data_IF_893946223599
#
_entry.id   IF_893946223599
#
_cell.length_a   1.000
_cell.length_b   1.000
_cell.length_c   1.000
_cell.angle_alpha   90.00
_cell.angle_beta   90.00
_cell.angle_gamma   90.00
#
_symmetry.space_group_name_H-M   'P 1'
#
loop_
_entity.id
_entity.type
_entity.pdbx_description
1 polymer ?
#
# COMPACT_ATOMS: atom_id res chain seq x y z
N UNK A 1 -24.66 -9.15 -70.50
CA UNK A 1 -23.59 -8.81 -70.06
C UNK A 1 -23.24 -10.01 -69.19
N UNK A 2 -21.61 -10.25 -69.36
CA UNK A 2 -20.98 -11.75 -68.54
C UNK A 2 -20.65 -11.37 -66.87
N UNK A 3 -21.29 -12.42 -66.84
CA UNK A 3 -21.04 -12.71 -64.97
C UNK A 3 -19.29 -12.39 -64.49
N UNK A 4 -19.00 -11.68 -63.24
CA UNK A 4 -17.57 -12.17 -62.65
C UNK A 4 -18.05 -12.74 -61.39
N UNK A 5 -17.98 -13.83 -61.19
CA UNK A 5 -18.14 -14.45 -59.93
C UNK A 5 -16.51 -14.30 -59.30
N UNK A 6 -16.37 -13.75 -58.11
CA UNK A 6 -14.77 -13.69 -57.60
C UNK A 6 -15.06 -15.31 -56.57
N UNK A 7 -14.40 -16.13 -57.30
CA UNK A 7 -13.55 -16.43 -55.59
C UNK A 7 -12.62 -16.16 -55.33
N UNK A 8 -12.91 -15.74 -53.74
CA UNK A 8 -11.59 -15.10 -52.81
C UNK A 8 -11.73 -16.68 -52.54
N UNK A 9 -10.06 -17.20 -52.43
CA UNK A 9 -9.55 -17.98 -52.02
C UNK A 9 -9.30 -18.35 -50.67
N UNK A 10 -10.03 -19.82 -50.32
CA UNK A 10 -9.85 -20.64 -49.04
C UNK A 10 -8.39 -20.08 -48.84
N UNK A 11 -7.83 -19.99 -47.88
CA UNK A 11 -6.69 -19.67 -47.36
C UNK A 11 -6.16 -18.82 -45.89
N UNK A 12 -7.23 -19.61 -45.30
CA UNK A 12 -7.36 -18.37 -43.93
C UNK A 12 -6.19 -19.39 -42.74
N UNK A 13 -5.36 -18.41 -42.98
CA UNK A 13 -3.82 -18.70 -42.40
C UNK A 13 -4.58 -18.28 -40.93
N UNK A 14 -4.60 -19.81 -40.23
CA UNK A 14 -4.72 -19.37 -38.67
C UNK A 14 -3.79 -18.35 -37.87
N UNK A 15 -3.96 -17.42 -38.02
CA UNK A 15 -3.67 -16.59 -37.24
C UNK A 15 -4.06 -16.77 -35.42
N UNK A 16 -3.06 -17.44 -34.94
CA UNK A 16 -3.57 -17.11 -33.28
C UNK A 16 -3.70 -15.81 -33.02
N UNK A 17 -5.00 -15.33 -33.27
CA UNK A 17 -5.55 -13.93 -32.45
C UNK A 17 -4.42 -13.74 -30.76
N UNK A 18 -3.43 -13.37 -31.21
CA UNK A 18 -2.86 -12.36 -29.59
C UNK A 18 -3.98 -11.23 -29.52
N UNK A 19 -4.90 -11.46 -28.60
CA UNK A 19 -6.14 -11.39 -28.56
C UNK A 19 -5.34 -9.65 -27.18
N UNK A 20 -4.95 -8.63 -27.26
CA UNK A 20 -4.40 -7.29 -26.75
C UNK A 20 -5.55 -7.40 -25.11
N UNK A 21 -4.91 -6.95 -24.00
CA UNK A 21 -5.28 -6.53 -22.84
C UNK A 21 -6.98 -5.82 -23.22
N UNK A 22 -7.11 -4.73 -24.06
CA UNK A 22 -7.62 -3.62 -25.04
C UNK A 22 -8.75 -4.22 -25.54
N UNK A 23 -8.49 -5.10 -26.33
CA UNK A 23 -9.47 -5.77 -27.17
C UNK A 23 -10.31 -7.23 -26.34
N UNK A 24 -9.98 -7.79 -24.98
CA UNK A 24 -10.33 -8.97 -24.19
C UNK A 24 -11.72 -8.25 -23.33
N UNK A 25 -11.18 -6.48 -23.10
CA UNK A 25 -12.20 -5.58 -22.21
C UNK A 25 -13.07 -5.33 -22.61
N UNK A 26 -13.05 -4.83 -24.05
CA UNK A 26 -13.65 -4.19 -24.96
C UNK A 26 -15.35 -5.42 -25.29
N UNK A 27 -14.14 -6.94 -25.75
CA UNK A 27 -15.41 -7.60 -26.14
C UNK A 27 -15.83 -8.24 -24.65
N UNK A 28 -15.50 -8.15 -23.57
CA UNK A 28 -16.31 -8.55 -22.61
C UNK A 28 -17.30 -7.59 -22.14
N UNK A 29 -16.99 -6.20 -22.29
CA UNK A 29 -17.97 -5.09 -22.03
C UNK A 29 -19.25 -5.04 -23.25
N UNK A 30 -18.82 -5.34 -24.28
CA UNK A 30 -19.72 -5.61 -25.35
C UNK A 30 -20.43 -7.35 -25.05
N UNK A 31 -20.60 -8.00 -24.56
CA UNK A 31 -21.29 -9.26 -24.48
C UNK A 31 -21.65 -8.83 -23.36
N UNK A 32 -21.45 -8.03 -22.43
CA UNK A 32 -22.22 -7.44 -21.26
C UNK A 32 -23.56 -6.56 -21.28
N UNK A 33 -23.12 -6.48 -22.45
CA UNK A 33 -24.57 -4.50 -22.80
C UNK A 33 -25.11 -5.83 -23.69
N UNK A 34 -24.65 -6.58 -24.79
CA UNK A 34 -25.85 -7.30 -25.58
C UNK A 34 -26.56 -8.68 -24.57
N UNK A 35 -25.95 -8.82 -23.50
CA UNK A 35 -26.66 -10.17 -22.84
C UNK A 35 -27.68 -9.11 -21.98
N UNK A 36 -29.02 -9.40 -22.57
CA UNK A 36 -30.09 -9.58 -22.53
C UNK A 36 -30.78 -10.91 -20.94
N UNK A 37 -30.01 -11.13 -21.14
CA UNK A 37 -30.67 -12.86 -20.38
C UNK A 37 -30.17 -12.95 -19.60
N UNK A 38 -30.75 -12.16 -18.33
CA UNK A 38 -30.63 -11.52 -16.42
C UNK A 38 -31.42 -12.64 -15.94
N UNK A 39 -30.62 -13.87 -15.37
CA UNK A 39 -30.71 -15.02 -14.40
C UNK A 39 -31.13 -14.14 -13.39
N UNK A 40 -31.72 -14.12 -12.54
CA UNK A 40 -31.36 -14.35 -10.42
C UNK A 40 -30.34 -14.54 -10.16
N UNK A 41 -29.44 -16.14 -10.64
CA UNK A 41 -28.30 -16.47 -10.11
C UNK A 41 -27.00 -15.74 -10.64
N UNK A 42 -27.40 -15.43 -11.56
CA UNK A 42 -26.19 -13.86 -12.54
C UNK A 42 -25.78 -12.94 -11.83
N UNK A 43 -27.53 -12.56 -11.19
CA UNK A 43 -27.62 -11.28 -10.73
C UNK A 43 -26.58 -11.40 -9.10
N UNK A 44 -27.27 -12.62 -8.81
CA UNK A 44 -26.43 -13.13 -7.40
C UNK A 44 -25.00 -13.18 -7.52
N UNK A 45 -24.62 -13.67 -8.38
CA UNK A 45 -22.95 -13.90 -8.19
C UNK A 45 -22.47 -12.36 -9.10
N UNK A 46 -23.19 -11.62 -9.51
CA UNK A 46 -22.29 -10.21 -9.99
C UNK A 46 -21.94 -9.52 -8.81
N UNK A 47 -23.16 -9.62 -8.23
CA UNK A 47 -23.09 -8.71 -6.51
C UNK A 47 -21.82 -9.41 -6.18
N UNK A 48 -20.91 -9.22 -6.31
CA UNK A 48 -19.40 -9.00 -5.58
C UNK A 48 -19.42 -8.83 -4.40
N UNK A 49 -18.92 -10.12 -3.74
CA UNK A 49 -19.26 -9.66 -2.17
C UNK A 49 -19.13 -8.57 -1.11
N UNK A 50 -20.26 -7.83 -1.90
CA UNK A 50 -20.54 -6.56 -0.16
C UNK A 50 -19.77 -7.25 0.91
N UNK A 51 -18.52 -6.66 1.18
CA UNK A 51 -17.82 -7.20 3.08
C UNK A 51 -19.23 -6.71 3.55
N UNK A 52 -19.72 -7.20 4.20
CA UNK A 52 -20.75 -7.07 5.07
C UNK A 52 -20.31 -6.16 5.71
N UNK A 53 -21.56 -4.73 5.65
CA UNK A 53 -20.93 -3.39 6.43
C UNK A 53 -20.58 -3.71 7.44
N UNK A 54 -19.22 -2.98 7.89
CA UNK A 54 -18.29 -3.51 9.31
C UNK A 54 -19.56 -2.83 10.09
N UNK A 55 -19.80 -3.62 10.58
CA UNK A 55 -20.71 -3.33 12.15
C UNK A 55 -19.66 -3.02 13.33
N UNK A 56 -19.31 -1.50 12.75
CA UNK A 56 -18.18 -1.15 14.05
C UNK A 56 -19.56 -1.57 15.25
N UNK A 57 -19.17 -2.49 16.49
CA UNK A 57 -19.96 -2.68 17.70
C UNK A 57 -18.91 -2.02 19.11
N UNK A 58 -18.71 -0.73 19.08
CA UNK A 58 -17.69 -0.11 19.78
C UNK A 58 -18.12 -0.66 21.16
N UNK A 59 -17.00 -0.92 22.08
CA UNK A 59 -17.14 -1.45 23.17
C UNK A 59 -18.37 -2.79 23.99
N UNK A 60 -18.42 -3.43 22.93
CA UNK A 60 -18.90 -4.59 22.78
C UNK A 60 -20.47 -4.50 23.71
N UNK A 61 -20.87 -5.71 24.27
CA UNK A 61 -21.95 -6.04 25.03
C UNK A 61 -22.05 -4.69 26.51
N UNK A 62 -20.97 -3.77 26.72
CA UNK A 62 -20.80 -3.42 27.58
C UNK A 62 -21.59 -2.42 27.84
N UNK A 63 -21.39 -1.48 26.35
CA UNK A 63 -22.40 -0.33 25.82
C UNK A 63 -23.72 -0.15 25.62
N UNK A 64 -24.08 -1.41 25.83
CA UNK A 64 -25.60 -1.91 25.32
C UNK A 64 -26.71 -0.72 26.54
N UNK A 65 -27.54 -0.07 26.21
CA UNK A 65 -28.21 0.44 27.40
C UNK A 65 -28.08 1.65 27.39
N UNK A 66 -28.63 2.35 28.77
CA UNK A 66 -28.07 3.66 28.84
C UNK A 66 -27.13 3.84 30.18
N UNK A 67 -25.68 5.04 29.49
CA UNK A 67 -24.90 4.41 30.55
C UNK A 67 -24.78 6.52 30.72
N UNK A 68 -24.36 6.56 31.79
CA UNK A 68 -23.96 7.73 32.54
C UNK A 68 -22.68 8.76 31.56
N UNK A 69 -22.64 9.97 31.11
CA UNK A 69 -21.29 10.33 30.17
C UNK A 69 -20.17 9.90 31.02
N UNK A 70 -19.84 9.75 32.36
CA UNK A 70 -18.75 9.25 32.75
C UNK A 70 -17.98 7.76 32.81
N UNK A 71 -19.33 7.10 32.89
CA UNK A 71 -19.36 5.87 32.71
C UNK A 71 -18.47 5.43 30.94
N UNK A 72 -19.54 5.88 30.07
CA UNK A 72 -19.31 5.98 29.15
C UNK A 72 -17.46 6.39 28.48
N UNK A 73 -16.98 7.38 29.11
CA UNK A 73 -15.90 7.68 29.43
C UNK A 73 -14.66 6.97 29.34
N UNK A 74 -15.27 6.00 30.49
CA UNK A 74 -14.37 5.20 30.84
C UNK A 74 -14.24 3.68 30.20
N UNK A 75 -15.43 3.26 29.10
CA UNK A 75 -15.36 2.27 28.37
C UNK A 75 -14.65 2.90 27.31
N UNK A 76 -14.45 3.85 27.18
CA UNK A 76 -13.58 4.84 25.78
C UNK A 76 -11.86 4.95 26.17
N UNK A 77 -11.66 4.99 27.27
CA UNK A 77 -10.18 5.12 27.68
C UNK A 77 -9.53 3.73 27.81
N UNK A 78 -10.52 3.05 28.69
CA UNK A 78 -10.43 1.40 28.26
C UNK A 78 -10.65 0.96 27.02
N UNK A 79 -11.30 0.96 25.91
CA UNK A 79 -11.11 0.47 24.35
C UNK A 79 -9.50 1.29 23.86
N UNK A 80 -9.44 2.31 24.15
CA UNK A 80 -8.36 2.65 23.86
C UNK A 80 -7.12 2.09 24.01
N UNK A 81 -7.13 2.34 25.64
CA UNK A 81 -6.15 1.00 26.20
C UNK A 81 -5.57 0.07 25.73
N UNK A 82 -6.77 -0.80 24.99
CA UNK A 82 -7.43 -2.46 25.10
C UNK A 82 -6.58 -2.07 23.33
N UNK A 83 -6.80 -0.98 22.48
CA UNK A 83 -6.19 -0.70 21.41
C UNK A 83 -5.02 -0.85 20.86
N UNK A 84 -3.93 0.40 22.19
CA UNK A 84 -2.91 0.67 22.23
C UNK A 84 -1.83 -0.86 22.66
N UNK A 85 -2.35 -1.37 23.37
CA UNK A 85 -1.98 -3.16 23.33
C UNK A 85 -2.25 -3.66 22.13
N UNK A 86 -3.01 -3.80 21.48
CA UNK A 86 -3.02 -4.83 20.58
C UNK A 86 -1.97 -4.07 18.98
N UNK A 87 -1.80 -2.74 19.52
CA UNK A 87 -0.92 -2.09 18.38
C UNK A 87 0.87 -2.58 18.35
N UNK A 88 0.56 -2.91 19.85
CA UNK A 88 2.14 -3.54 20.87
C UNK A 88 2.08 -4.95 20.11
N UNK A 89 1.36 -5.54 19.99
CA UNK A 89 0.91 -6.38 19.23
C UNK A 89 0.67 -7.71 20.38
N UNK A 90 -0.25 -7.40 21.34
CA UNK A 90 -0.13 -8.38 22.49
C UNK A 90 -1.87 -9.26 21.88
N UNK A 91 -1.81 -10.53 22.30
CA UNK A 91 -3.15 -11.03 22.16
C UNK A 91 -4.20 -10.79 23.13
N UNK A 92 -5.32 -10.86 22.90
CA UNK A 92 -6.49 -10.72 23.55
C UNK A 92 -6.12 -11.15 24.92
N UNK A 93 -5.66 -12.70 24.86
CA UNK A 93 -5.46 -13.08 26.03
C UNK A 93 -4.49 -12.70 26.77
N UNK A 94 -3.54 -12.26 26.69
CA UNK A 94 -2.36 -11.63 27.16
C UNK A 94 -2.60 -9.96 27.41
N UNK A 95 -3.88 -9.40 27.13
CA UNK A 95 -4.09 -7.80 27.02
C UNK A 95 -5.29 -8.52 28.16
N UNK A 96 -6.30 -9.49 28.44
CA UNK A 96 -6.82 -9.77 29.53
C UNK A 96 -5.96 -10.39 31.02
N UNK A 97 -4.79 -10.77 30.95
CA UNK A 97 -4.32 -11.08 31.81
C UNK A 97 -2.92 -9.74 32.00
N UNK A 98 -3.40 -9.22 31.24
CA UNK A 98 -2.27 -8.25 31.56
C UNK A 98 -3.14 -7.22 32.67
N UNK A 99 -4.85 -6.74 32.26
CA UNK A 99 -5.42 -6.41 32.64
C UNK A 99 -5.93 -6.73 33.72
N UNK A 100 -5.88 -7.45 34.19
CA UNK A 100 -5.94 -8.41 35.51
C UNK A 100 -5.20 -8.57 36.42
N UNK A 101 -3.57 -8.26 36.18
CA UNK A 101 -2.45 -8.37 36.87
C UNK A 101 -2.96 -7.44 38.45
N UNK A 102 -3.19 -6.76 38.26
CA UNK A 102 -3.02 -5.59 39.44
C UNK A 102 -4.20 -6.09 40.46
N UNK A 103 -5.42 -7.24 39.90
CA UNK A 103 -6.51 -7.22 40.53
C UNK A 103 -5.99 -9.14 41.00
N UNK A 104 -5.24 -9.90 40.52
CA UNK A 104 -4.75 -11.40 40.54
C UNK A 104 -4.20 -11.23 41.58
N UNK A 105 -3.62 -10.65 42.28
CA UNK A 105 -2.61 -10.64 43.50
C UNK A 105 -3.61 -10.86 44.69
N UNK A 106 -4.57 -10.36 44.71
CA UNK A 106 -5.47 -10.39 45.62
C UNK A 106 -6.08 -11.91 45.69
N UNK A 107 -5.67 -13.42 45.54
CA UNK A 107 -6.34 -14.42 45.86
C UNK A 107 -7.47 -15.05 44.87
N UNK A 108 -6.57 -16.20 44.01
CA UNK A 108 -8.01 -16.52 43.45
C UNK A 108 -7.30 -18.19 43.67
N UNK A 109 -7.45 -19.17 45.07
CA UNK A 109 -7.15 -20.63 45.12
C UNK A 109 -6.69 -21.58 44.12
N UNK A 110 -7.37 -21.47 43.23
CA UNK A 110 -7.73 -21.69 41.90
C UNK A 110 -6.83 -21.23 40.87
N UNK A 111 -5.84 -21.77 40.39
CA UNK A 111 -4.68 -21.17 39.53
C UNK A 111 -3.35 -21.89 39.11
N UNK A 112 -2.61 -21.49 37.92
CA UNK A 112 -1.48 -22.18 37.79
C UNK A 112 -0.54 -21.36 39.42
N UNK A 113 0.47 -21.99 39.44
CA UNK A 113 1.81 -21.59 40.27
C UNK A 113 1.80 -19.92 40.01
N UNK A 114 2.06 -19.43 41.13
CA UNK A 114 2.30 -18.12 41.18
C UNK A 114 3.41 -17.95 40.41
N UNK A 115 4.37 -18.37 40.12
CA UNK A 115 5.61 -18.25 39.27
C UNK A 115 5.30 -18.23 37.33
N UNK A 116 4.64 -19.05 37.26
CA UNK A 116 4.49 -19.25 35.89
C UNK A 116 3.88 -18.37 35.38
N UNK A 117 2.54 -17.53 36.75
CA UNK A 117 1.63 -16.22 36.10
C UNK A 117 2.96 -15.02 35.81
N UNK A 118 3.28 -14.84 37.01
CA UNK A 118 5.03 -13.77 36.97
C UNK A 118 5.31 -14.44 35.42
N UNK A 119 5.96 -15.31 35.52
CA UNK A 119 6.74 -15.47 34.11
C UNK A 119 6.04 -14.86 32.77
N UNK A 120 4.66 -15.44 32.79
CA UNK A 120 3.56 -15.05 31.59
C UNK A 120 3.80 -13.49 31.44
N UNK A 121 3.42 -12.94 33.09
CA UNK A 121 3.65 -11.54 33.21
C UNK A 121 4.89 -10.88 32.16
N UNK A 122 5.95 -11.16 32.85
CA UNK A 122 7.36 -10.87 33.10
C UNK A 122 7.77 -10.97 30.78
N UNK A 123 7.00 -12.37 30.14
CA UNK A 123 7.08 -12.17 29.08
C UNK A 123 6.21 -11.06 28.44
N UNK A 124 5.01 -10.91 28.83
CA UNK A 124 3.96 -10.00 28.34
C UNK A 124 5.28 -8.56 28.24
N UNK A 125 5.56 -8.14 29.59
CA UNK A 125 6.60 -7.01 29.72
C UNK A 125 7.57 -7.04 28.39
N UNK A 126 8.27 -7.81 28.41
CA UNK A 126 9.41 -8.05 27.40
C UNK A 126 8.90 -7.75 26.20
N UNK A 127 7.59 -8.20 25.73
CA UNK A 127 7.11 -7.83 24.24
C UNK A 127 6.67 -6.41 24.27
N UNK A 128 6.10 -5.81 25.20
CA UNK A 128 5.74 -4.69 25.14
C UNK A 128 6.75 -3.31 25.15
N UNK A 129 8.04 -4.19 26.12
CA UNK A 129 8.97 -3.20 25.63
C UNK A 129 9.88 -3.32 24.65
N UNK A 130 9.83 -4.51 23.77
CA UNK A 130 10.85 -4.79 22.27
C UNK A 130 9.88 -3.47 21.40
N UNK A 131 8.71 -4.29 21.28
CA UNK A 131 7.75 -3.43 20.24
C UNK A 131 7.74 -2.36 20.41
N UNK A 132 8.09 -1.59 21.57
CA UNK A 132 7.92 0.37 21.39
C UNK A 132 9.64 0.66 21.32
N UNK A 133 10.51 -0.23 21.76
CA UNK A 133 11.76 -0.11 20.82
C UNK A 133 11.82 0.02 19.85
N UNK A 134 11.18 -1.23 18.98
CA UNK A 134 10.85 -0.93 17.36
C UNK A 134 10.45 0.33 17.09
N UNK A 135 9.09 0.70 17.35
CA UNK A 135 8.70 1.64 17.18
C UNK A 135 9.30 3.01 17.58
N UNK A 136 9.98 3.02 18.38
CA UNK A 136 10.65 4.01 18.31
C UNK A 136 11.81 4.07 17.78
N UNK A 137 12.08 3.37 16.93
CA UNK A 137 13.92 3.89 16.06
C UNK A 137 12.66 4.04 14.89
N UNK A 138 13.56 4.96 13.94
CA UNK A 138 13.33 5.86 12.69
C UNK A 138 13.09 4.08 11.69
N UNK A 139 11.44 3.88 11.29
CA UNK A 139 10.84 2.76 10.78
C UNK A 139 10.93 3.32 9.11
N UNK A 140 11.72 3.85 8.89
CA UNK A 140 12.64 4.32 7.66
C UNK A 140 13.52 5.32 7.02
N UNK A 141 14.84 5.10 6.25
CA UNK A 141 15.76 5.68 6.32
C UNK A 141 15.49 7.51 5.68
N UNK A 142 15.82 7.98 6.32
CA UNK A 142 15.74 9.29 5.39
C UNK A 142 16.03 9.70 4.22
N UNK A 143 14.47 10.71 3.33
CA UNK A 143 14.36 10.51 1.85
C UNK A 143 14.05 9.39 1.33
N UNK A 144 13.84 8.36 2.14
CA UNK A 144 12.58 7.34 0.83
C UNK A 144 11.45 7.59 0.85
N UNK A 145 11.07 7.71 -0.30
CA UNK A 145 9.96 7.90 -1.17
C UNK A 145 8.67 6.99 -0.91
N UNK A 146 7.42 6.77 -0.29
CA UNK A 146 6.70 5.56 -0.25
C UNK A 146 6.24 5.58 -1.72
N UNK A 147 5.89 4.61 -2.18
CA UNK A 147 5.78 4.44 -3.88
C UNK A 147 4.43 4.01 -3.72
N UNK A 148 3.52 4.89 -4.44
CA UNK A 148 1.87 4.80 -4.54
C UNK A 148 1.89 3.45 -4.97
N UNK A 149 0.74 2.89 -5.29
CA UNK A 149 0.46 1.29 -5.95
C UNK A 149 0.97 1.36 -7.28
N UNK A 150 0.06 2.26 -8.21
CA UNK A 150 0.93 2.71 -9.28
C UNK A 150 2.29 2.43 -9.61
N UNK A 151 2.77 3.16 -8.99
CA UNK A 151 4.17 3.28 -9.02
C UNK A 151 5.22 2.48 -8.52
N UNK A 152 4.25 1.19 -7.45
CA UNK A 152 4.53 0.33 -7.68
C UNK A 152 4.45 -1.13 -8.70
N UNK A 153 3.33 -1.07 -9.29
CA UNK A 153 2.77 -1.53 -10.60
C UNK A 153 4.07 -1.43 -11.50
N UNK A 154 4.53 -0.08 -11.64
CA UNK A 154 5.32 0.19 -12.52
C UNK A 154 6.64 -0.37 -12.48
N UNK A 155 7.19 -0.22 -11.55
CA UNK A 155 8.36 -0.78 -10.66
C UNK A 155 8.61 -2.14 -10.94
N UNK A 156 7.67 -3.29 -10.43
CA UNK A 156 7.16 -4.93 -10.83
C UNK A 156 7.20 -4.94 -12.27
N UNK A 157 6.59 -3.75 -13.14
CA UNK A 157 6.16 -4.31 -14.42
C UNK A 157 7.93 -4.27 -15.05
N UNK A 158 8.56 -3.36 -15.05
CA UNK A 158 10.02 -2.98 -15.37
C UNK A 158 10.69 -3.83 -15.02
N UNK A 159 10.70 -4.57 -13.61
CA UNK A 159 11.82 -5.94 -13.39
C UNK A 159 10.95 -6.66 -13.12
N UNK A 160 10.11 -7.13 -14.03
CA UNK A 160 9.55 -9.08 -14.39
C UNK A 160 10.46 -9.39 -14.94
N UNK A 161 10.86 -10.53 -14.29
CA UNK A 161 11.80 -11.08 -15.18
C UNK A 161 13.15 -10.91 -14.58
N UNK A 162 13.57 -10.22 -14.06
CA UNK A 162 14.62 -9.30 -13.57
C UNK A 162 15.24 -9.75 -12.42
N UNK A 163 16.15 -10.02 -11.64
CA UNK A 163 16.52 -10.22 -10.01
C UNK A 163 17.27 -8.67 -9.52
N UNK A 164 16.24 -7.77 -9.36
CA UNK A 164 16.33 -6.69 -8.75
C UNK A 164 17.72 -6.85 -7.17
N UNK A 165 17.40 -7.51 -6.59
CA UNK A 165 18.53 -8.26 -5.77
C UNK A 165 20.01 -8.11 -6.05
N UNK A 166 20.14 -9.47 -7.07
CA UNK A 166 21.01 -9.18 -7.66
C UNK A 166 22.25 -8.01 -8.39
N UNK A 167 21.33 -7.49 -9.29
CA UNK A 167 21.35 -6.04 -9.28
C UNK A 167 21.81 -5.24 -8.08
N UNK A 168 21.37 -4.84 -7.42
CA UNK A 168 21.56 -3.88 -6.12
C UNK A 168 22.74 -4.46 -5.54
N UNK A 169 22.93 -5.46 -5.61
CA UNK A 169 24.15 -6.02 -4.70
C UNK A 169 25.53 -6.24 -5.01
N UNK A 170 25.33 -6.28 -6.94
CA UNK A 170 26.54 -6.05 -7.70
C UNK A 170 26.72 -3.79 -7.42
N UNK A 171 25.68 -3.40 -7.87
CA UNK A 171 26.24 -1.86 -7.51
C UNK A 171 27.00 -1.73 -5.89
N UNK A 172 26.62 -2.68 -4.83
CA UNK A 172 27.06 -2.40 -3.61
C UNK A 172 28.47 -2.95 -3.18
N UNK A 173 28.57 -4.25 -3.73
CA UNK A 173 29.82 -4.98 -3.39
C UNK A 173 31.15 -5.43 -4.60
N UNK A 174 30.88 -5.32 -5.88
CA UNK A 174 31.60 -5.80 -7.05
C UNK A 174 31.78 -5.01 -8.30
N UNK A 175 32.29 -3.79 -7.50
CA UNK A 175 33.35 -2.73 -8.20
C UNK A 175 33.00 -2.33 -9.30
N UNK A 176 33.43 -1.19 -10.03
CA UNK A 176 32.93 -0.21 -10.68
C UNK A 176 32.48 -0.97 -11.98
N UNK A 177 32.92 -1.89 -12.46
CA UNK A 177 32.72 -2.98 -13.95
C UNK A 177 31.45 -3.63 -13.82
N UNK A 178 31.36 -4.42 -12.55
CA UNK A 178 30.26 -4.82 -12.48
C UNK A 178 29.01 -4.05 -12.00
N UNK A 179 29.33 -3.08 -11.23
CA UNK A 179 28.13 -1.93 -11.34
C UNK A 179 27.90 -1.36 -12.48
N UNK A 180 28.92 -1.30 -13.71
CA UNK A 180 28.30 -0.74 -15.09
C UNK A 180 27.39 -2.10 -16.23
N UNK A 181 28.23 -2.94 -15.84
CA UNK A 181 27.50 -4.24 -16.93
C UNK A 181 26.17 -4.52 -15.90
N UNK A 182 25.80 -3.87 -14.68
CA UNK A 182 24.24 -4.66 -14.27
C UNK A 182 23.88 -3.10 -14.63
N UNK A 183 23.90 -1.78 -14.94
CA UNK A 183 23.16 -0.81 -14.74
C UNK A 183 22.82 -0.63 -16.31
N UNK A 184 23.76 -1.43 -17.37
CA UNK A 184 23.53 -1.52 -19.03
C UNK A 184 22.20 -2.75 -19.14
N UNK A 185 22.13 -3.94 -18.51
CA UNK A 185 21.30 -4.73 -18.15
C UNK A 185 19.75 -4.66 -18.03
N UNK A 186 19.61 -3.37 -17.04
CA UNK A 186 18.41 -2.88 -16.61
C UNK A 186 18.13 -1.83 -17.69
N UNK A 187 18.60 -0.76 -18.17
CA UNK A 187 18.49 0.17 -18.81
C UNK A 187 18.39 0.68 -20.36
N UNK A 188 18.77 -0.12 -21.09
CA UNK A 188 18.98 0.01 -22.44
C UNK A 188 19.44 1.45 -23.15
N UNK A 189 20.11 2.32 -22.13
CA UNK A 189 20.79 3.57 -22.45
C UNK A 189 21.88 3.53 -23.39
N UNK A 190 22.28 3.36 -24.29
CA UNK A 190 23.13 3.62 -25.43
C UNK A 190 22.97 4.29 -26.37
N UNK A 191 22.57 5.49 -26.07
CA UNK A 191 22.73 6.18 -27.18
C UNK A 191 23.80 6.84 -27.66
N UNK A 192 24.03 6.50 -28.96
CA UNK A 192 25.04 6.42 -29.60
C UNK A 192 26.31 5.78 -29.13
N UNK A 193 26.28 4.78 -28.28
CA UNK A 193 27.76 4.38 -28.00
C UNK A 193 28.26 5.14 -26.99
N UNK A 194 27.62 6.19 -26.72
CA UNK A 194 28.11 6.87 -24.75
C UNK A 194 27.31 6.71 -23.90
N UNK A 195 28.21 6.56 -23.25
CA UNK A 195 27.42 6.08 -21.51
C UNK A 195 26.40 7.41 -21.03
N UNK A 196 25.27 7.16 -21.29
CA UNK A 196 24.56 8.76 -20.40
C UNK A 196 24.19 8.70 -18.73
N UNK A 197 25.12 9.48 -17.99
CA UNK A 197 25.27 9.77 -16.52
C UNK A 197 23.92 10.75 -17.07
N UNK A 198 22.37 10.20 -16.15
CA UNK A 198 22.00 11.27 -16.02
C UNK A 198 22.01 11.95 -14.74
N UNK A 199 22.91 12.55 -14.03
CA UNK A 199 23.13 13.85 -13.22
C UNK A 199 21.96 13.51 -12.49
N UNK A 200 21.39 13.79 -11.68
CA UNK A 200 20.64 14.82 -11.12
C UNK A 200 21.56 15.57 -9.95
N UNK A 201 20.86 17.01 -10.07
CA UNK A 201 21.38 17.89 -10.17
C UNK A 201 21.52 18.31 -8.54
N UNK A 202 23.13 18.26 -8.07
CA UNK A 202 23.27 18.33 -6.98
C UNK A 202 23.51 20.34 -6.96
N UNK A 203 22.37 20.79 -6.35
CA UNK A 203 22.52 21.98 -5.84
C UNK A 203 23.55 22.03 -5.25
N UNK A 204 24.47 23.72 -6.09
CA UNK A 204 26.26 24.03 -5.38
C UNK A 204 25.59 24.45 -4.21
N UNK A 205 25.72 23.93 -2.92
CA UNK A 205 26.20 25.02 -1.68
C UNK A 205 26.80 26.25 -2.14
N UNK A 206 26.06 27.13 -2.38
CA UNK A 206 26.86 28.29 -1.86
C UNK A 206 26.44 29.09 -0.33
N UNK A 207 27.80 28.55 0.44
CA UNK A 207 27.98 29.55 1.57
C UNK A 207 28.05 31.11 1.12
N UNK A 208 27.20 32.01 2.01
CA UNK A 208 27.64 33.03 2.81
C UNK A 208 27.01 34.09 2.60
N UNK A 209 25.78 34.46 3.52
CA UNK A 209 25.16 35.36 4.33
C UNK A 209 25.17 37.19 3.39
N UNK A 210 23.57 37.21 2.97
CA UNK A 210 23.82 38.57 3.47
C UNK A 210 21.61 38.81 3.47
N UNK A 211 21.25 39.19 3.94
CA UNK A 211 19.71 39.67 4.00
C UNK A 211 19.28 40.22 2.92
N UNK A 212 18.00 39.78 2.45
CA UNK A 212 17.15 40.68 2.10
C UNK A 212 15.38 40.11 1.39
N UNK A 213 14.65 40.21 1.90
CA UNK A 213 13.57 40.64 1.58
C UNK A 213 13.11 40.01 0.30
N UNK A 214 11.65 39.03 0.83
CA UNK A 214 10.37 39.03 -0.04
C UNK A 214 10.20 39.35 -1.13
N UNK A 215 9.93 38.72 -2.74
CA UNK A 215 9.39 39.30 -3.68
C UNK A 215 8.51 37.43 -3.82
N UNK A 216 7.51 38.13 -3.19
CA UNK A 216 5.92 37.39 -3.98
C UNK A 216 5.45 37.07 -5.66
N UNK A 217 5.53 36.71 -5.89
CA UNK A 217 4.63 36.78 -7.67
C UNK A 217 3.64 35.91 -7.13
N UNK A 218 2.63 36.74 -8.09
CA UNK A 218 0.97 36.86 -8.56
C UNK A 218 1.34 36.29 -9.85
N UNK A 219 0.37 34.94 -10.47
CA UNK A 219 0.52 34.65 -11.25
C UNK A 219 -0.98 35.78 -12.21
N UNK A 220 -0.41 36.31 -13.04
CA UNK A 220 -1.41 37.09 -14.29
C UNK A 220 -1.80 35.85 -15.27
N UNK A 221 -2.90 35.46 -15.36
CA UNK A 221 -3.55 35.12 -16.40
C UNK A 221 -4.15 36.46 -16.98
N UNK A 222 -3.96 36.73 -18.23
CA UNK A 222 -4.84 37.59 -18.89
C UNK A 222 -5.79 36.76 -20.05
N UNK A 223 -7.12 37.54 -19.44
CA UNK A 223 -8.44 37.10 -20.33
C UNK A 223 -9.15 38.63 -20.90
N UNK A 224 -9.15 39.32 -22.12
CA UNK A 224 -9.74 39.73 -22.42
C UNK A 224 -11.29 39.74 -23.12
N UNK A 225 -11.73 40.26 -22.73
CA UNK A 225 -13.25 40.30 -23.48
C UNK A 225 -13.69 42.39 -23.60
N UNK A 226 -14.06 42.49 -24.82
CA UNK A 226 -14.22 43.88 -25.36
C UNK A 226 -15.32 44.52 -24.55
N UNK A 227 -15.15 45.76 -24.54
CA UNK A 227 -16.06 47.23 -24.34
C UNK A 227 -17.28 47.04 -25.48
N UNK A 228 -18.46 48.24 -25.54
CA UNK A 228 -18.78 48.95 -26.39
C UNK A 228 -19.87 49.45 -25.32
N UNK A 229 -19.78 51.26 -25.31
CA UNK A 229 -20.01 52.01 -25.01
C UNK A 229 -21.75 52.08 -24.36
#
# INVERSE_FOLDING_TARGET
MRRINSSLSSDDLLLEDLETEGERQLKTLLHHQLDTAVSIEQCVSKRRCFAPAALYKPFGEEAAGTLTLSQFQALQESEKETASLRELGLSDSEILLWKNHASADKGSGLGAAPEAMRERLRAIQEKITERQRILSLPQRFAGSKQLNRREMEIENALFQGTDRHSFLRALYHQGVEVAREAMLLVNGYNLMGKTLVIEFGKSKVQSSSVDSASHSLRAITSAEKPTTN
#
